data_IF_863885269947
#
_entry.id   IF_863885269947
#
_cell.length_a   1.000
_cell.length_b   1.000
_cell.length_c   1.000
_cell.angle_alpha   90.00
_cell.angle_beta   90.00
_cell.angle_gamma   90.00
#
_symmetry.space_group_name_H-M   'P 1'
#
loop_
_entity.id
_entity.type
_entity.pdbx_description
1 polymer ?
#
# COMPACT_ATOMS: atom_id res chain seq x y z
N UNK A 1 11.93 -5.83 -19.26
CA UNK A 1 12.32 -7.27 -18.43
C UNK A 1 12.04 -6.72 -16.97
N UNK A 2 11.29 -7.06 -16.02
CA UNK A 2 10.87 -6.41 -15.15
C UNK A 2 11.91 -7.28 -14.20
N UNK A 3 12.60 -6.43 -13.14
CA UNK A 3 13.65 -6.41 -12.29
C UNK A 3 12.91 -7.76 -11.07
N UNK A 4 13.84 -8.48 -10.38
CA UNK A 4 13.49 -9.43 -9.53
C UNK A 4 12.66 -8.37 -8.42
N UNK A 5 13.37 -7.55 -7.66
CA UNK A 5 12.29 -6.58 -6.62
C UNK A 5 10.90 -5.94 -7.42
N UNK A 6 10.42 -5.74 -8.62
CA UNK A 6 9.42 -5.61 -9.13
C UNK A 6 8.15 -6.87 -9.30
N UNK A 7 9.10 -7.86 -9.33
CA UNK A 7 8.15 -9.16 -9.25
C UNK A 7 7.77 -9.45 -7.80
N UNK A 8 8.99 -9.31 -7.06
CA UNK A 8 8.77 -9.24 -5.20
C UNK A 8 7.28 -8.37 -5.01
N UNK A 9 7.51 -6.95 -5.42
CA UNK A 9 6.32 -6.28 -5.15
C UNK A 9 5.33 -6.66 -5.65
N UNK A 10 5.18 -7.23 -7.08
CA UNK A 10 3.96 -7.45 -7.86
C UNK A 10 2.98 -8.52 -6.77
N UNK A 11 3.99 -9.45 -6.20
CA UNK A 11 3.40 -10.64 -5.66
C UNK A 11 2.59 -10.00 -4.15
N UNK A 12 3.34 -9.00 -3.72
CA UNK A 12 2.85 -8.39 -1.95
C UNK A 12 1.87 -7.59 -2.42
N UNK A 13 1.66 -6.92 -3.77
CA UNK A 13 0.10 -6.12 -4.15
C UNK A 13 -0.44 -6.77 -4.56
N UNK A 14 -0.28 -7.87 -5.02
CA UNK A 14 -1.47 -9.43 -5.17
C UNK A 14 -2.13 -10.07 -3.74
N UNK A 15 -1.21 -10.08 -2.86
CA UNK A 15 -1.83 -10.05 -1.61
C UNK A 15 -2.81 -8.92 -1.14
N UNK A 16 -2.40 -7.91 -1.18
CA UNK A 16 -2.91 -6.62 -0.85
C UNK A 16 -4.09 -6.21 -1.68
N UNK A 17 -4.38 -6.97 -2.65
CA UNK A 17 -5.83 -6.86 -3.73
C UNK A 17 -6.54 -8.07 -3.08
N UNK A 18 -5.95 -8.92 -2.54
CA UNK A 18 -6.59 -10.56 -1.80
C UNK A 18 -7.44 -9.90 -0.81
N UNK A 19 -6.46 -9.75 -0.32
CA UNK A 19 -7.16 -9.08 1.46
C UNK A 19 -8.12 -7.99 0.96
N UNK A 20 -8.12 -7.14 0.31
CA UNK A 20 -8.38 -5.84 0.21
C UNK A 20 -7.90 -4.70 1.09
N UNK A 21 -6.83 -4.51 1.37
CA UNK A 21 -6.20 -3.63 2.69
C UNK A 21 -4.97 -3.35 1.28
N UNK A 22 -4.71 -2.18 2.05
CA UNK A 22 -3.47 -0.89 1.61
C UNK A 22 -2.11 -1.33 2.64
N UNK A 23 -1.15 -0.67 1.96
CA UNK A 23 0.44 -0.98 3.16
C UNK A 23 1.51 0.33 2.40
N UNK A 24 2.13 0.21 3.26
CA UNK A 24 2.96 1.36 3.24
C UNK A 24 4.57 1.30 2.49
N UNK A 25 5.06 2.24 1.83
CA UNK A 25 5.72 1.51 1.06
C UNK A 25 7.47 1.22 1.95
N UNK A 26 7.43 1.26 2.91
CA UNK A 26 8.15 0.57 4.04
C UNK A 26 8.39 -0.63 3.86
N UNK A 27 7.18 -0.79 4.21
CA UNK A 27 6.33 -2.81 4.63
C UNK A 27 6.21 -2.99 3.56
N UNK A 28 5.93 -2.83 2.59
CA UNK A 28 5.95 -3.38 1.01
C UNK A 28 7.71 -3.89 0.92
N UNK A 29 8.53 -2.72 0.82
CA UNK A 29 9.97 -3.00 -0.04
C UNK A 29 10.35 -4.06 1.10
N UNK A 30 10.00 -3.70 2.75
CA UNK A 30 10.95 -4.43 3.74
C UNK A 30 10.27 -6.00 3.38
N UNK A 31 9.38 -6.21 3.18
CA UNK A 31 8.84 -7.69 3.14
C UNK A 31 8.77 -8.46 1.75
N UNK A 32 9.19 -7.60 0.42
CA UNK A 32 10.02 -7.73 -0.74
C UNK A 32 11.75 -7.42 -0.14
N UNK A 33 12.25 -7.56 0.69
CA UNK A 33 13.86 -8.18 0.73
C UNK A 33 14.44 -6.86 0.77
N UNK A 34 13.99 -5.38 0.49
CA UNK A 34 14.93 -4.23 0.42
C UNK A 34 14.51 -3.40 0.89
N UNK A 35 14.98 -1.88 0.68
CA UNK A 35 14.59 -0.63 1.36
C UNK A 35 14.05 0.06 0.74
N UNK A 36 12.57 0.45 1.01
CA UNK A 36 11.94 1.59 0.13
C UNK A 36 12.51 2.93 -0.53
N UNK A 37 14.18 3.25 0.09
CA UNK A 37 14.83 4.20 -0.32
C UNK A 37 14.24 5.27 0.69
N UNK A 38 15.96 6.54 0.52
CA UNK A 38 15.20 7.85 0.71
C UNK A 38 13.66 8.17 0.37
N UNK A 39 12.91 8.67 1.00
CA UNK A 39 11.40 9.17 0.72
C UNK A 39 10.51 7.89 0.22
N UNK A 40 10.86 6.94 -0.13
CA UNK A 40 10.47 5.93 -0.84
C UNK A 40 10.48 5.93 -2.86
N UNK A 41 12.29 6.32 -2.81
CA UNK A 41 12.10 6.98 -4.23
C UNK A 41 11.97 5.20 -4.78
N UNK A 42 12.99 4.12 -4.45
CA UNK A 42 12.77 2.89 -5.02
C UNK A 42 11.68 2.35 -5.11
N UNK A 43 10.59 2.86 -4.18
CA UNK A 43 9.93 2.15 -4.38
C UNK A 43 8.65 2.43 -5.21
N UNK A 44 8.74 4.17 -5.38
CA UNK A 44 8.21 4.69 -6.55
C UNK A 44 8.14 3.97 -8.28
N UNK A 45 9.92 3.69 -8.60
CA UNK A 45 10.43 3.17 -9.33
C UNK A 45 9.68 2.21 -9.69
N UNK A 46 9.67 0.77 -8.57
CA UNK A 46 8.88 -0.48 -8.44
C UNK A 46 7.88 0.01 -9.22
N UNK A 47 6.92 0.49 -8.44
CA UNK A 47 5.48 1.17 -8.68
C UNK A 47 5.28 1.68 -10.45
N UNK A 48 5.96 2.16 -11.00
CA UNK A 48 5.96 2.68 -12.28
C UNK A 48 6.38 1.40 -13.40
N UNK A 49 7.22 0.29 -12.89
CA UNK A 49 7.21 -0.94 -14.04
C UNK A 49 6.41 -1.94 -13.82
N UNK A 50 6.11 -1.43 -12.46
CA UNK A 50 4.18 -2.58 -11.99
C UNK A 50 3.32 -2.05 -13.21
N UNK A 51 3.21 -0.72 -12.72
CA UNK A 51 2.19 0.20 -13.69
C UNK A 51 1.96 -0.36 -14.61
N UNK A 52 2.70 -0.53 -15.68
CA UNK A 52 3.05 -0.46 -17.40
C UNK A 52 3.32 -2.34 -16.84
N UNK A 53 3.64 -2.95 -16.45
CA UNK A 53 3.94 -4.38 -16.96
C UNK A 53 2.38 -5.39 -16.44
N UNK A 54 2.15 -4.78 -15.26
CA UNK A 54 0.64 -5.64 -14.66
C UNK A 54 0.01 -4.54 -14.18
N UNK A 55 -0.53 -3.39 -14.52
CA UNK A 55 -1.69 -2.53 -13.78
C UNK A 55 -2.82 -3.61 -13.27
N UNK A 56 -2.98 -4.18 -13.34
CA UNK A 56 -4.27 -4.80 -12.63
C UNK A 56 -4.03 -5.60 -11.29
N UNK A 57 -2.61 -5.32 -10.92
CA UNK A 57 -2.43 -5.53 -9.60
C UNK A 57 -2.83 -4.15 -9.04
N UNK A 58 -2.96 -2.99 -8.98
CA UNK A 58 -3.92 -2.24 -7.96
C UNK A 58 -2.57 -1.52 -7.60
N UNK A 59 -1.70 -1.03 -8.08
CA UNK A 59 -0.47 -0.25 -7.72
C UNK A 59 -1.09 0.83 -6.78
N UNK A 60 -2.19 1.54 -6.91
CA UNK A 60 -2.60 2.63 -6.35
C UNK A 60 -2.94 1.86 -4.64
N UNK A 61 -2.80 0.82 -3.90
CA UNK A 61 -2.62 0.32 -3.12
C UNK A 61 -1.57 0.14 -1.96
N UNK A 62 -0.37 0.29 -2.54
CA UNK A 62 0.62 1.40 -2.19
C UNK A 62 1.20 2.40 -1.92
N UNK A 63 1.35 2.86 -0.50
CA UNK A 63 1.06 4.49 0.11
C UNK A 63 2.52 4.91 0.32
N UNK A 64 2.42 5.89 0.29
CA UNK A 64 3.75 6.73 1.59
C UNK A 64 3.51 6.73 2.97
N UNK A 65 5.19 6.58 3.42
CA UNK A 65 4.96 5.72 4.80
C UNK A 65 3.81 7.42 6.05
N UNK A 66 4.14 8.83 5.30
CA UNK A 66 3.14 9.75 5.65
C UNK A 66 1.66 9.77 5.56
N UNK A 67 1.19 8.44 4.60
CA UNK A 67 -0.21 8.46 4.56
C UNK A 67 -0.93 9.84 3.51
N UNK A 68 -0.05 10.04 2.87
CA UNK A 68 -0.58 11.43 2.30
C UNK A 68 -0.25 11.13 0.54
N UNK A 69 -1.64 11.79 -0.04
CA UNK A 69 -1.06 11.90 -1.35
C UNK A 69 -1.57 13.02 -2.13
N UNK A 70 -1.30 13.50 -2.87
CA UNK A 70 -1.86 14.82 -4.29
C UNK A 70 -3.20 14.73 -4.25
N UNK A 71 -4.29 15.45 -3.72
CA UNK A 71 -5.80 15.30 -3.90
C UNK A 71 -5.74 15.01 -5.31
N UNK A 72 -5.83 15.48 -6.28
CA UNK A 72 -5.71 15.30 -8.01
C UNK A 72 -5.00 14.34 -8.51
N UNK A 73 -3.92 13.05 -7.56
CA UNK A 73 -3.71 11.99 -8.01
C UNK A 73 -4.64 10.91 -8.98
N UNK A 74 -3.77 10.40 -9.59
CA UNK A 74 -4.88 8.90 -10.28
C UNK A 74 -4.93 7.86 -8.84
N UNK A 75 -3.91 8.21 -7.96
CA UNK A 75 -3.70 7.48 -6.87
C UNK A 75 -5.36 7.32 -6.11
N UNK A 76 -5.56 8.46 -5.50
CA UNK A 76 -6.74 9.02 -5.00
C UNK A 76 -7.60 9.22 -5.49
N UNK A 77 -8.18 8.88 -7.01
CA UNK A 77 -9.34 8.73 -7.48
C UNK A 77 -9.47 7.28 -7.24
N UNK A 78 -8.62 6.31 -7.51
CA UNK A 78 -8.74 5.09 -7.81
C UNK A 78 -8.97 4.26 -5.94
N UNK A 79 -8.60 5.36 -5.16
CA UNK A 79 -8.85 4.54 -4.20
C UNK A 79 -10.90 5.50 -3.21
N UNK A 80 -11.05 6.54 -4.24
CA UNK A 80 -12.29 7.21 -3.39
C UNK A 80 -13.09 5.84 -4.47
N UNK A 81 -12.76 5.70 -5.40
CA UNK A 81 -13.20 4.46 -7.18
C UNK A 81 -13.69 2.98 -5.76
N UNK A 82 -12.44 2.97 -5.36
CA UNK A 82 -12.42 1.76 -4.06
C UNK A 82 -13.30 1.28 -3.09
N UNK A 83 -13.74 2.60 -2.88
CA UNK A 83 -14.84 3.02 -1.34
C UNK A 83 -13.66 3.02 -0.29
N UNK A 84 -12.59 4.33 -0.20
CA UNK A 84 -12.07 4.49 1.04
C UNK A 84 -12.34 6.14 0.84
N UNK A 85 -12.43 5.76 1.88
CA UNK A 85 -12.81 7.40 2.86
C UNK A 85 -11.66 8.73 2.63
N UNK A 86 -11.62 9.92 1.79
CA UNK A 86 -10.45 10.31 2.06
C UNK A 86 -10.76 11.77 2.72
N UNK A 87 -9.92 12.15 3.59
CA UNK A 87 -10.03 13.69 4.38
C UNK A 87 -9.41 14.47 3.36
N UNK A 88 -9.71 15.31 3.27
CA UNK A 88 -8.58 16.50 2.49
C UNK A 88 -8.22 17.20 3.89
N UNK A 89 -6.95 17.79 3.03
CA UNK A 89 -5.85 18.38 3.86
C UNK A 89 -5.08 19.66 3.21
N UNK A 90 -4.45 20.23 3.96
CA UNK A 90 -3.72 21.50 3.37
C UNK A 90 -2.19 21.58 3.84
N UNK A 91 -1.31 21.04 2.93
CA UNK A 91 0.42 21.14 3.60
C UNK A 91 1.28 21.94 2.97
N UNK A 92 2.04 22.65 3.32
CA UNK A 92 2.95 23.69 2.28
C UNK A 92 2.30 24.36 1.33
N UNK A 93 1.29 24.88 1.33
CA UNK A 93 -0.04 25.41 -0.25
C UNK A 93 -0.07 24.74 -0.70
N UNK A 94 -0.28 22.68 -0.67
CA UNK A 94 -0.69 22.31 -1.80
C UNK A 94 -1.68 21.22 -1.30
N UNK A 95 -3.05 21.22 -1.37
CA UNK A 95 -3.89 20.16 -1.72
C UNK A 95 -3.39 18.69 -1.48
N UNK A 96 -3.87 18.06 -0.22
CA UNK A 96 -3.44 16.45 0.02
C UNK A 96 -4.68 16.07 0.52
N UNK A 97 -4.72 14.93 0.65
CA UNK A 97 -5.82 13.79 1.16
C UNK A 97 -5.00 12.49 1.30
N UNK A 98 -5.61 12.46 2.91
CA UNK A 98 -5.46 10.83 3.32
C UNK A 98 -6.87 10.26 3.69
N UNK A 99 -5.96 8.65 4.28
CA UNK A 99 -7.44 7.84 4.07
C UNK A 99 -7.81 7.98 5.71
N UNK A 100 -9.21 8.44 5.91
CA UNK A 100 -9.63 8.31 7.03
C UNK A 100 -9.43 7.32 7.58
N UNK A 101 -8.95 6.54 8.97
CA UNK A 101 -9.10 5.48 9.89
C UNK A 101 -7.65 4.50 8.65
N UNK A 102 -6.85 4.78 8.08
CA UNK A 102 -5.54 4.35 7.59
C UNK A 102 -5.19 3.03 8.30
N UNK A 103 -5.08 2.87 9.45
CA UNK A 103 -4.38 1.96 10.58
C UNK A 103 -5.35 0.61 10.10
N UNK A 104 -6.79 0.75 10.04
CA UNK A 104 -7.89 -0.31 9.87
C UNK A 104 -7.77 -0.93 8.51
N UNK A 105 -7.17 0.23 7.37
CA UNK A 105 -7.17 -0.10 6.05
C UNK A 105 -5.64 -1.55 5.90
N UNK A 106 -4.76 -0.68 6.97
CA UNK A 106 -3.47 -1.17 6.49
C UNK A 106 -3.02 -2.71 6.85
N UNK A 107 -2.69 -3.40 6.38
CA UNK A 107 -2.22 -4.75 5.94
C UNK A 107 -1.38 -4.97 7.16
N UNK A 108 -1.92 -5.78 8.12
CA UNK A 108 -1.17 -6.44 9.41
C UNK A 108 -0.64 -7.81 8.90
N UNK A 109 0.67 -7.97 8.03
CA UNK A 109 1.57 -9.44 7.73
C UNK A 109 1.47 -10.17 9.44
N UNK A 110 1.90 -9.41 10.67
CA UNK A 110 2.09 -10.18 11.84
C UNK A 110 1.03 -10.68 12.60
N UNK A 111 -0.58 -10.14 12.05
CA UNK A 111 -1.63 -10.61 12.66
C UNK A 111 -1.74 -11.84 12.62
N UNK A 112 -1.05 -12.78 11.65
CA UNK A 112 -1.32 -14.23 11.59
C UNK A 112 -0.05 -15.28 12.06
N UNK A 113 0.12 -14.95 13.43
CA UNK A 113 0.69 -15.60 14.10
C UNK A 113 -0.25 -15.65 15.82
N UNK A 114 -1.16 -15.13 16.12
CA UNK A 114 -2.27 -15.42 17.13
C UNK A 114 -2.60 -16.67 16.61
N UNK A 115 -2.09 -18.16 16.79
CA UNK A 115 -3.26 -19.41 17.66
C UNK A 115 -4.67 -19.14 18.15
N UNK A 116 -5.48 -19.18 17.71
CA UNK A 116 -6.61 -18.83 18.21
C UNK A 116 -6.78 -20.18 19.19
N UNK A 117 -6.40 -19.52 20.28
CA UNK A 117 -6.21 -20.79 21.34
C UNK A 117 -8.13 -20.77 21.60
N UNK A 118 -7.68 -22.76 20.96
CA UNK A 118 -9.46 -23.33 20.81
C UNK A 118 -9.51 -23.37 22.36
N UNK A 119 -10.40 -22.51 23.02
CA UNK A 119 -11.08 -22.65 24.26
C UNK A 119 -12.54 -23.53 24.13
N UNK A 120 -12.49 -24.38 24.36
CA UNK A 120 -13.47 -25.36 24.65
C UNK A 120 -13.78 -26.29 25.23
N UNK A 121 -13.26 -26.06 26.79
CA UNK A 121 -13.93 -26.76 27.75
C UNK A 121 -14.50 -28.40 27.54
N UNK A 122 -13.49 -28.60 28.70
CA UNK A 122 -14.35 -30.21 29.41
C UNK A 122 -14.37 -30.38 30.65
#
# INVERSE_FOLDING_TARGET
MASVRAQEVAEILWELKRADKVATYSAIARRAGFSAGASGRTMQNCLRTIRRDWPHLQWWRALRDDGTLDKDSEQAEKLREAGFELKESSENGKQIVSIVALEEHLMDWDRQEQPEAAATDE
#
